data_IF_850033120836
#
_entry.id   IF_850033120836
#
_cell.length_a   1.000
_cell.length_b   1.000
_cell.length_c   1.000
_cell.angle_alpha   90.00
_cell.angle_beta   90.00
_cell.angle_gamma   90.00
#
_symmetry.space_group_name_H-M   'P 1'
#
loop_
_entity.id
_entity.type
_entity.pdbx_description
1 polymer ?
#
# COMPACT_ATOMS: atom_id res chain seq x y z
N UNK A 1 23.00 -15.64 -9.93
CA UNK A 1 22.54 -15.02 -11.61
C UNK A 1 22.02 -13.75 -11.38
N UNK A 2 22.61 -12.57 -11.65
CA UNK A 2 22.51 -11.50 -11.56
C UNK A 2 21.36 -10.72 -12.38
N UNK A 3 20.81 -9.80 -11.27
CA UNK A 3 19.15 -9.27 -11.58
C UNK A 3 19.82 -8.13 -13.04
N UNK A 4 20.98 -8.33 -13.48
CA UNK A 4 20.69 -6.95 -14.13
C UNK A 4 20.77 -7.13 -16.16
N UNK A 5 20.05 -8.17 -16.22
CA UNK A 5 18.88 -8.17 -17.24
C UNK A 5 18.34 -8.13 -17.87
N UNK A 6 16.78 -7.75 -16.78
CA UNK A 6 15.39 -7.62 -16.77
C UNK A 6 14.88 -6.23 -16.95
N UNK A 7 15.93 -5.37 -16.85
CA UNK A 7 14.76 -3.85 -17.03
C UNK A 7 15.60 -3.21 -18.53
N UNK A 8 15.51 -4.09 -19.83
CA UNK A 8 15.66 -3.73 -20.69
C UNK A 8 14.42 -3.60 -21.72
N UNK A 9 13.36 -4.66 -21.39
CA UNK A 9 12.11 -4.84 -21.80
C UNK A 9 11.51 -3.64 -21.09
N UNK A 10 10.46 -2.85 -22.67
CA UNK A 10 9.33 -1.81 -22.63
C UNK A 10 8.46 -2.31 -22.13
N UNK A 11 7.77 -2.43 -20.97
CA UNK A 11 6.47 -2.50 -20.18
C UNK A 11 5.79 -2.66 -21.54
N UNK A 12 4.55 -3.53 -21.48
CA UNK A 12 3.29 -3.37 -22.25
C UNK A 12 2.26 -3.82 -21.22
N UNK A 13 1.70 -2.78 -20.76
CA UNK A 13 0.40 -2.83 -19.58
C UNK A 13 -0.75 -2.66 -20.99
N UNK A 14 -1.89 -3.75 -20.19
CA UNK A 14 -3.29 -3.27 -20.56
C UNK A 14 -3.55 -2.28 -19.92
N UNK A 15 -4.93 -1.44 -20.57
CA UNK A 15 -5.11 -0.12 -20.80
C UNK A 15 -6.82 -0.65 -20.13
N UNK A 16 -6.54 -0.21 -18.85
CA UNK A 16 -8.18 -0.60 -18.50
C UNK A 16 -8.80 0.86 -18.36
N UNK A 17 -10.06 0.57 -18.70
CA UNK A 17 -10.82 2.01 -19.41
C UNK A 17 -11.80 2.46 -18.08
N UNK A 18 -12.31 1.35 -17.04
CA UNK A 18 -13.69 1.70 -16.67
C UNK A 18 -13.57 1.29 -15.01
N UNK A 19 -14.30 1.27 -14.06
CA UNK A 19 -14.16 1.04 -12.19
C UNK A 19 -14.17 -0.29 -12.16
N UNK A 20 -15.34 -0.93 -13.41
CA UNK A 20 -16.03 -2.25 -13.25
C UNK A 20 -14.56 -3.24 -13.88
N UNK A 21 -13.98 -3.21 -14.88
CA UNK A 21 -13.01 -3.52 -15.95
C UNK A 21 -11.80 -3.72 -14.67
N UNK A 22 -11.44 -3.16 -13.80
CA UNK A 22 -10.20 -2.29 -12.71
C UNK A 22 -10.43 -3.98 -11.47
N UNK A 23 -12.29 -3.95 -10.99
CA UNK A 23 -12.52 -4.88 -10.64
C UNK A 23 -12.08 -6.62 -10.71
N UNK A 24 -12.64 -6.49 -11.80
CA UNK A 24 -12.45 -7.54 -13.17
C UNK A 24 -11.61 -8.06 -12.88
N UNK A 25 -10.33 -7.36 -13.43
CA UNK A 25 -9.20 -7.43 -13.61
C UNK A 25 -8.17 -7.95 -12.15
N UNK A 26 -9.14 -7.45 -11.02
CA UNK A 26 -8.31 -7.44 -9.89
C UNK A 26 -8.54 -8.88 -9.04
N UNK A 27 -9.78 -9.66 -9.47
CA UNK A 27 -9.95 -10.29 -9.32
C UNK A 27 -9.52 -11.49 -9.72
N UNK A 28 -9.09 -11.36 -11.46
CA UNK A 28 -8.28 -12.65 -12.45
C UNK A 28 -6.95 -12.53 -11.59
N UNK A 29 -5.91 -11.23 -11.48
CA UNK A 29 -4.61 -10.85 -10.80
C UNK A 29 -4.88 -11.40 -9.93
N UNK A 30 -5.71 -11.41 -8.32
CA UNK A 30 -5.84 -11.97 -7.22
C UNK A 30 -5.60 -13.75 -7.69
N UNK A 31 -6.51 -14.11 -8.45
CA UNK A 31 -6.52 -15.29 -8.36
C UNK A 31 -5.05 -16.47 -8.71
N UNK A 32 -4.47 -15.30 -9.91
CA UNK A 32 -2.92 -15.78 -10.05
C UNK A 32 -1.67 -15.71 -8.78
N UNK A 33 -2.12 -14.65 -8.39
CA UNK A 33 -1.23 -14.14 -6.88
C UNK A 33 -1.25 -14.99 -6.06
N UNK A 34 -2.51 -15.44 -6.09
CA UNK A 34 -2.79 -16.67 -4.41
C UNK A 34 -2.06 -17.68 -4.78
N UNK A 35 -1.90 -18.44 -5.79
CA UNK A 35 -1.19 -19.40 -6.25
C UNK A 35 0.21 -19.05 -5.91
N UNK A 36 1.01 -19.74 -5.13
CA UNK A 36 2.18 -19.68 -4.95
C UNK A 36 2.72 -18.39 -3.42
N UNK A 37 1.29 -17.56 -3.09
CA UNK A 37 1.64 -16.55 -2.01
C UNK A 37 2.18 -17.45 -0.59
N UNK A 38 1.86 -18.40 -0.66
CA UNK A 38 2.34 -19.23 0.96
C UNK A 38 3.95 -19.09 0.78
N UNK A 39 4.12 -19.91 -0.38
CA UNK A 39 5.79 -20.08 -1.25
C UNK A 39 6.62 -18.55 -0.39
N UNK A 40 5.94 -17.94 -1.52
CA UNK A 40 6.69 -17.09 -1.42
C UNK A 40 6.64 -15.87 0.04
N UNK A 41 5.74 -16.15 0.97
CA UNK A 41 5.74 -16.02 2.15
C UNK A 41 6.99 -16.95 3.26
N UNK A 42 7.29 -17.58 2.55
CA UNK A 42 8.46 -18.81 3.38
C UNK A 42 9.12 -18.16 3.01
N UNK A 43 9.85 -17.95 1.88
CA UNK A 43 11.10 -17.69 0.82
C UNK A 43 11.32 -16.40 0.99
N UNK A 44 10.58 -15.47 1.07
CA UNK A 44 10.95 -14.06 0.80
C UNK A 44 10.97 -13.62 -0.74
N UNK A 45 10.97 -14.34 -1.03
CA UNK A 45 11.39 -14.39 -2.80
C UNK A 45 9.94 -14.42 -3.56
N UNK A 46 9.83 -13.17 -4.75
CA UNK A 46 9.04 -12.96 -5.88
C UNK A 46 9.51 -13.18 -6.88
N UNK A 47 9.05 -14.14 -7.44
CA UNK A 47 9.64 -14.18 -8.81
C UNK A 47 9.61 -12.92 -10.04
N UNK A 48 10.41 -12.46 -11.11
CA UNK A 48 9.85 -11.00 -11.47
C UNK A 48 8.76 -11.45 -12.54
N UNK A 49 8.85 -12.75 -13.17
CA UNK A 49 7.59 -12.80 -13.78
C UNK A 49 5.91 -12.46 -13.08
N UNK A 50 6.14 -12.69 -11.65
CA UNK A 50 4.95 -12.15 -11.25
C UNK A 50 4.17 -11.03 -10.90
N UNK A 51 5.73 -10.00 -10.73
CA UNK A 51 5.42 -8.75 -10.31
C UNK A 51 5.46 -8.08 -12.06
N UNK A 52 5.53 -8.54 -13.37
CA UNK A 52 5.25 -8.62 -14.11
C UNK A 52 4.14 -8.44 -14.82
N UNK A 53 3.57 -9.81 -14.82
CA UNK A 53 2.25 -10.40 -14.96
C UNK A 53 1.19 -9.20 -14.47
N UNK A 54 1.84 -9.02 -12.70
CA UNK A 54 0.67 -7.65 -12.00
C UNK A 54 0.83 -6.59 -12.80
N UNK A 55 2.03 -5.87 -13.14
CA UNK A 55 2.08 -4.54 -13.82
C UNK A 55 1.47 -4.99 -15.16
N UNK A 56 1.82 -5.44 -15.70
CA UNK A 56 0.93 -6.00 -17.08
C UNK A 56 -0.31 -5.82 -17.26
N UNK A 57 -1.24 -6.46 -16.16
CA UNK A 57 -2.38 -6.40 -16.00
C UNK A 57 -3.08 -5.14 -16.15
N UNK A 58 -2.56 -3.63 -16.16
CA UNK A 58 -3.34 -2.41 -15.94
C UNK A 58 -2.78 -1.73 -15.04
N UNK A 59 -3.00 -2.84 -14.09
CA UNK A 59 -3.67 -2.24 -12.67
C UNK A 59 -3.03 -0.87 -11.90
N UNK A 60 -1.75 -0.80 -12.02
CA UNK A 60 -0.88 0.03 -11.44
C UNK A 60 -1.04 1.40 -12.75
N UNK A 61 -1.69 1.52 -13.53
CA UNK A 61 -2.12 2.45 -14.18
C UNK A 61 -3.73 2.89 -13.97
N UNK A 62 -4.30 2.51 -13.18
CA UNK A 62 -6.04 2.46 -12.88
C UNK A 62 -6.10 4.12 -12.49
N UNK A 63 -5.18 4.63 -11.63
CA UNK A 63 -5.55 6.11 -11.00
C UNK A 63 -4.83 7.24 -11.79
N UNK A 64 -4.59 6.94 -13.03
CA UNK A 64 -3.87 7.71 -14.39
C UNK A 64 -4.86 8.70 -14.78
N UNK A 65 -5.35 9.85 -14.61
CA UNK A 65 -5.80 11.10 -15.53
C UNK A 65 -6.39 10.69 -16.80
N UNK A 66 -7.89 11.00 -17.15
CA UNK A 66 -8.59 10.45 -17.96
C UNK A 66 -8.12 11.61 -19.39
N UNK A 67 -7.64 13.18 -19.07
CA UNK A 67 -7.35 13.53 -19.44
C UNK A 67 -5.63 13.01 -20.60
N UNK A 68 -4.87 11.81 -19.58
CA UNK A 68 -3.55 11.52 -20.27
C UNK A 68 -3.87 10.07 -20.55
N UNK A 69 -5.10 9.89 -20.81
CA UNK A 69 -5.81 8.11 -21.51
C UNK A 69 -5.41 7.36 -20.15
N UNK A 70 -5.32 7.53 -18.73
CA UNK A 70 -6.04 6.50 -17.99
C UNK A 70 -7.44 5.96 -17.54
N UNK A 71 -7.95 4.85 -16.90
CA UNK A 71 -8.77 4.61 -16.22
C UNK A 71 -9.61 6.39 -15.18
N UNK A 72 -8.64 6.75 -14.48
CA UNK A 72 -8.88 7.56 -13.21
C UNK A 72 -10.48 6.93 -12.44
N UNK A 73 -10.33 5.89 -12.08
CA UNK A 73 -10.68 4.92 -11.24
C UNK A 73 -11.30 5.15 -10.17
N UNK A 74 -12.39 5.86 -9.29
CA UNK A 74 -12.88 6.15 -8.06
C UNK A 74 -12.10 5.72 -6.87
N UNK A 75 -12.13 6.37 -5.92
CA UNK A 75 -11.03 5.95 -4.88
C UNK A 75 -11.52 4.76 -4.13
N UNK A 76 -12.98 4.97 -4.16
CA UNK A 76 -14.01 3.28 -3.92
C UNK A 76 -13.16 2.22 -4.50
N UNK A 77 -13.34 2.01 -5.40
CA UNK A 77 -12.57 0.99 -6.67
C UNK A 77 -11.16 0.47 -6.45
N UNK A 78 -10.06 2.28 -6.15
CA UNK A 78 -8.77 2.19 -5.83
C UNK A 78 -8.90 0.77 -4.55
N UNK A 79 -9.34 1.37 -3.82
CA UNK A 79 -9.49 0.75 -2.41
C UNK A 79 -9.85 -0.97 -2.68
N UNK A 80 -10.69 -1.31 -3.22
CA UNK A 80 -11.40 -2.73 -3.74
C UNK A 80 -10.56 -3.22 -4.12
N UNK A 81 -9.83 -2.61 -5.41
CA UNK A 81 -8.70 -3.35 -5.90
C UNK A 81 -7.72 -3.57 -4.99
N UNK A 82 -6.97 -2.89 -4.42
CA UNK A 82 -5.77 -3.05 -3.20
C UNK A 82 -6.48 -4.35 -2.37
N UNK A 83 -7.45 -4.41 -1.99
CA UNK A 83 -8.20 -5.02 -0.98
C UNK A 83 -7.85 -6.41 -1.39
N UNK A 84 -8.46 -6.49 -2.69
CA UNK A 84 -8.88 -8.09 -3.27
C UNK A 84 -7.38 -8.58 -3.56
N UNK A 85 -6.15 -7.42 -3.99
CA UNK A 85 -5.44 -7.77 -3.96
C UNK A 85 -4.41 -8.73 -2.66
N UNK A 86 -4.74 -7.87 -1.91
CA UNK A 86 -3.62 -7.93 -0.46
C UNK A 86 -4.60 -9.07 0.14
N UNK A 87 -5.77 -9.35 -0.19
CA UNK A 87 -6.59 -10.88 0.13
C UNK A 87 -5.92 -11.90 -0.26
N UNK A 88 -4.94 -11.85 -1.66
CA UNK A 88 -4.71 -13.06 -2.07
C UNK A 88 -2.85 -13.14 -1.76
N UNK A 89 -2.32 -11.98 -1.60
CA UNK A 89 -1.03 -11.64 -1.40
C UNK A 89 -0.56 -10.15 -0.91
N UNK A 90 -0.76 -10.22 0.36
CA UNK A 90 -0.50 -9.21 1.00
C UNK A 90 0.84 -7.70 1.18
N UNK A 91 1.80 -8.57 0.82
CA UNK A 91 3.30 -8.29 0.26
C UNK A 91 3.03 -7.50 -0.90
N UNK A 92 2.24 -8.13 -1.91
CA UNK A 92 2.13 -7.52 -3.28
C UNK A 92 0.89 -6.73 -3.64
N UNK A 93 -0.36 -6.33 -2.73
CA UNK A 93 -0.30 -5.59 -2.28
C UNK A 93 -0.43 -3.81 -2.13
N UNK A 94 0.58 -4.45 -1.24
CA UNK A 94 1.39 -3.28 -0.66
C UNK A 94 2.29 -2.30 -1.42
N UNK A 95 2.93 -3.58 -2.48
CA UNK A 95 4.38 -2.96 -3.27
C UNK A 95 3.54 -1.56 -4.43
N UNK A 96 2.25 -1.37 -4.82
CA UNK A 96 1.77 -0.94 -5.71
C UNK A 96 1.07 0.72 -4.88
N UNK A 97 0.92 0.49 -3.41
CA UNK A 97 0.33 1.36 -2.64
C UNK A 97 1.10 3.14 -2.91
N UNK A 98 2.73 2.85 -2.55
CA UNK A 98 3.33 3.64 -2.97
C UNK A 98 3.29 4.16 -4.43
N UNK A 99 3.36 3.32 -5.27
CA UNK A 99 2.98 3.41 -6.76
C UNK A 99 2.28 4.37 -6.86
N UNK A 100 0.84 4.67 -6.64
CA UNK A 100 -0.07 5.48 -6.11
C UNK A 100 -0.04 6.89 -5.79
N UNK A 101 0.93 6.98 -4.63
CA UNK A 101 1.18 7.65 -4.10
C UNK A 101 1.85 8.68 -4.87
N UNK A 102 2.93 7.96 -5.15
CA UNK A 102 3.51 9.11 -5.90
C UNK A 102 3.22 9.37 -7.38
N UNK A 103 2.31 8.80 -8.16
CA UNK A 103 0.94 9.42 -9.19
C UNK A 103 0.33 10.69 -8.93
N UNK A 104 -0.44 10.45 -7.16
CA UNK A 104 -0.89 11.63 -6.91
C UNK A 104 -0.28 12.73 -6.70
N UNK A 105 0.90 12.59 -6.03
CA UNK A 105 2.14 13.84 -6.02
C UNK A 105 2.53 14.46 -7.62
N UNK A 106 2.60 13.44 -8.41
CA UNK A 106 2.94 14.20 -9.95
C UNK A 106 2.06 14.62 -10.24
N UNK A 107 0.54 14.27 -10.30
CA UNK A 107 -0.99 14.55 -10.29
C UNK A 107 -0.97 16.12 -9.94
N UNK A 108 -0.76 16.33 -8.52
CA UNK A 108 -0.71 17.56 -7.82
C UNK A 108 0.53 18.71 -8.17
N UNK A 109 1.51 18.10 -8.35
CA UNK A 109 2.07 19.57 -8.26
C UNK A 109 3.21 19.20 -9.69
N UNK A 110 3.16 17.98 -10.63
CA UNK A 110 3.80 18.29 -11.67
C UNK A 110 2.86 19.10 -12.94
N UNK A 111 3.73 20.06 -13.61
CA UNK A 111 3.42 20.83 -14.75
C UNK A 111 2.72 19.65 -15.50
N UNK A 112 1.89 20.59 -16.96
CA UNK A 112 1.24 19.00 -18.06
C UNK A 112 2.34 18.35 -18.70
N UNK A 113 3.60 19.52 -18.68
CA UNK A 113 4.78 17.95 -19.83
C UNK A 113 5.17 17.01 -18.96
N UNK A 114 5.05 17.20 -17.46
CA UNK A 114 5.65 16.20 -16.26
C UNK A 114 4.67 15.25 -16.25
N UNK A 115 3.04 15.26 -16.21
CA UNK A 115 2.19 14.78 -16.00
C UNK A 115 2.12 13.60 -17.05
N UNK A 116 2.03 14.08 -18.46
CA UNK A 116 2.36 13.62 -19.46
C UNK A 116 2.86 12.87 -19.83
N UNK A 117 4.42 13.16 -19.33
CA UNK A 117 5.11 12.51 -19.55
C UNK A 117 5.71 10.63 -18.71
N UNK A 118 5.49 11.35 -16.70
CA UNK A 118 5.05 10.39 -16.41
C UNK A 118 4.10 9.14 -16.21
N UNK A 119 3.14 9.77 -16.46
CA UNK A 119 1.86 8.53 -17.08
C UNK A 119 1.49 7.94 -17.99
N UNK A 120 2.59 8.62 -19.38
CA UNK A 120 2.27 8.06 -20.55
C UNK A 120 3.93 6.35 -19.99
N UNK A 121 4.61 6.87 -19.54
CA UNK A 121 5.16 5.19 -18.72
C UNK A 121 4.36 4.41 -18.08
N UNK A 122 3.83 5.03 -16.71
CA UNK A 122 2.73 4.27 -16.21
C UNK A 122 1.84 3.36 -17.17
N UNK A 123 0.99 4.17 -17.80
CA UNK A 123 0.73 3.33 -18.96
C UNK A 123 0.96 1.90 -19.77
N UNK A 124 2.38 2.30 -20.00
CA UNK A 124 3.17 1.45 -21.05
C UNK A 124 3.25 0.12 -19.84
N UNK A 125 3.12 0.39 -18.36
CA UNK A 125 3.56 -0.83 -17.51
C UNK A 125 4.59 -0.52 -16.95
N UNK A 126 5.50 1.09 -16.97
CA UNK A 126 6.37 1.31 -15.63
C UNK A 126 5.98 1.28 -14.16
N UNK A 127 7.08 0.53 -13.29
CA UNK A 127 6.94 0.64 -11.77
C UNK A 127 7.67 1.91 -10.93
N UNK A 128 6.76 2.20 -10.37
CA UNK A 128 7.28 3.64 -9.87
C UNK A 128 7.35 3.01 -7.87
N UNK A 129 8.67 3.74 -7.72
CA UNK A 129 8.64 3.30 -5.84
C UNK A 129 8.84 4.48 -5.41
N UNK A 130 8.71 3.78 -4.42
CA UNK A 130 9.41 4.74 -3.30
C UNK A 130 10.95 5.42 -2.44
N UNK A 131 11.73 6.27 -2.34
CA UNK A 131 12.38 6.39 -1.39
C UNK A 131 12.31 7.54 -0.52
N UNK A 132 11.73 7.82 0.07
CA UNK A 132 11.13 8.90 0.96
C UNK A 132 11.62 9.00 2.37
N UNK A 133 11.42 7.81 3.08
CA UNK A 133 11.71 7.65 4.53
C UNK A 133 13.32 7.38 4.99
N UNK A 134 13.74 7.86 5.67
CA UNK A 134 14.91 7.51 6.28
C UNK A 134 14.93 7.27 7.72
N UNK A 135 16.59 6.12 8.04
CA UNK A 135 16.33 5.48 9.65
C UNK A 135 17.37 6.37 10.38
N UNK A 136 16.51 6.40 11.23
CA UNK A 136 18.10 7.33 12.25
C UNK A 136 17.38 8.91 12.83
N UNK A 137 16.78 9.37 11.97
CA UNK A 137 16.12 10.32 12.04
C UNK A 137 15.04 10.34 13.68
N UNK A 138 15.03 11.95 14.38
CA UNK A 138 14.46 11.80 15.61
C UNK A 138 12.46 11.81 15.16
N UNK A 139 12.44 12.12 13.72
CA UNK A 139 10.94 11.75 13.74
C UNK A 139 11.12 11.09 12.22
N UNK A 140 10.05 10.94 11.44
CA UNK A 140 9.33 10.30 9.87
C UNK A 140 10.04 11.38 8.92
N UNK A 141 9.92 12.98 9.63
CA UNK A 141 9.79 14.04 8.88
C UNK A 141 11.23 14.43 8.74
N UNK A 142 12.12 13.88 9.45
CA UNK A 142 13.85 14.40 9.64
C UNK A 142 14.63 13.90 8.56
N UNK A 143 14.27 14.96 7.36
CA UNK A 143 15.37 14.41 5.93
C UNK A 143 16.48 14.84 5.78
N UNK A 144 17.65 13.95 5.76
CA UNK A 144 19.13 14.31 5.91
C UNK A 144 19.44 14.19 4.43
N UNK A 145 18.96 13.32 3.19
CA UNK A 145 18.92 13.62 2.13
C UNK A 145 18.95 15.04 1.15
N UNK A 146 20.15 15.50 0.55
CA UNK A 146 20.32 16.98 -0.12
C UNK A 146 20.44 16.53 -1.42
N UNK A 147 19.78 17.93 -1.94
CA UNK A 147 19.78 17.92 -3.57
C UNK A 147 20.56 19.33 -3.34
N UNK A 148 21.70 19.11 -4.45
CA UNK A 148 22.73 20.31 -4.56
C UNK A 148 22.80 20.62 -5.97
N UNK A 149 23.12 22.01 -6.43
CA UNK A 149 23.82 22.25 -7.79
C UNK A 149 24.95 22.44 -7.80
N UNK A 150 25.70 21.48 -8.51
CA UNK A 150 27.18 21.44 -9.36
C UNK A 150 27.14 22.10 -10.72
N UNK A 151 28.63 22.38 -10.86
CA UNK A 151 28.40 22.92 -12.03
C UNK A 151 27.96 21.62 -13.21
N UNK A 152 28.32 20.51 -13.25
CA UNK A 152 27.99 19.34 -13.88
C UNK A 152 25.75 19.05 -14.08
N UNK A 153 25.11 20.32 -12.96
CA UNK A 153 23.86 19.56 -12.77
C UNK A 153 23.08 19.69 -11.31
N UNK A 154 22.33 19.12 -10.98
CA UNK A 154 21.88 18.50 -9.79
C UNK A 154 21.84 17.43 -9.70
N UNK A 155 22.42 17.38 -8.33
CA UNK A 155 22.78 15.84 -7.51
C UNK A 155 22.30 15.81 -6.33
N UNK A 156 22.12 14.45 -5.93
CA UNK A 156 21.61 13.90 -4.94
C UNK A 156 22.54 12.78 -3.82
N UNK A 157 22.43 13.02 -2.35
CA UNK A 157 23.55 12.30 -1.96
C UNK A 157 22.38 12.32 -0.82
N UNK A 158 22.60 10.76 -0.26
CA UNK A 158 21.91 9.93 0.86
C UNK A 158 21.61 8.54 0.65
N UNK A 159 20.57 8.72 2.38
CA UNK A 159 20.13 7.32 2.04
C UNK A 159 18.91 7.09 2.68
N UNK A 160 17.95 5.84 1.89
CA UNK A 160 16.70 5.93 2.01
C UNK A 160 16.55 4.29 2.66
N UNK A 161 15.56 4.45 3.56
CA UNK A 161 14.77 3.07 4.49
C UNK A 161 13.85 3.40 4.30
N UNK A 162 13.11 2.09 4.19
CA UNK A 162 11.97 1.31 3.96
C UNK A 162 11.49 1.51 2.35
N UNK A 163 11.90 1.73 1.38
CA UNK A 163 11.89 1.93 0.42
C UNK A 163 11.33 0.81 -0.95
N UNK A 164 10.19 0.73 -0.46
CA UNK A 164 8.61 -0.25 -0.29
C UNK A 164 8.64 -0.14 -2.22
N UNK A 165 8.76 -1.74 -2.90
CA UNK A 165 8.75 -1.73 -4.23
C UNK A 165 9.86 -2.01 -5.07
N UNK A 166 11.16 -1.06 -4.57
CA UNK A 166 12.62 -0.35 -4.98
C UNK A 166 13.00 -1.22 -5.89
N UNK A 167 13.09 -2.82 -5.52
CA UNK A 167 13.77 -3.87 -6.52
C UNK A 167 13.12 -4.30 -7.93
N UNK A 168 12.04 -3.78 -7.54
CA UNK A 168 11.07 -3.97 -8.73
C UNK A 168 10.90 -2.75 -9.52
N UNK A 169 11.13 -1.71 -9.36
CA UNK A 169 10.51 -0.51 -10.00
C UNK A 169 11.65 -0.31 -11.07
N UNK A 170 10.87 0.50 -12.41
CA UNK A 170 11.73 0.75 -12.84
C UNK A 170 12.13 2.68 -13.30
N UNK A 171 11.73 3.12 -12.06
CA UNK A 171 11.67 4.74 -11.35
C UNK A 171 11.45 4.65 -10.03
N UNK A 172 12.11 5.74 -9.30
CA UNK A 172 12.73 5.68 -7.98
C UNK A 172 11.99 7.16 -7.62
N UNK A 173 10.89 7.78 -6.76
CA UNK A 173 11.05 8.88 -6.60
C UNK A 173 11.63 8.62 -5.14
N UNK A 174 12.78 9.72 -5.42
CA UNK A 174 13.79 9.86 -4.15
C UNK A 174 13.23 11.69 -3.51
N UNK A 175 13.41 11.28 -2.36
CA UNK A 175 12.99 12.76 -1.10
C UNK A 175 14.22 13.40 -0.91
N UNK A 176 14.77 14.44 -1.45
CA UNK A 176 15.60 15.61 -0.84
C UNK A 176 15.42 16.88 -0.75
N UNK A 177 15.74 17.28 0.40
CA UNK A 177 15.94 18.69 0.38
C UNK A 177 16.75 20.05 0.04
N UNK A 178 16.38 20.25 -1.03
CA UNK A 178 16.88 21.67 -1.74
C UNK A 178 17.96 22.23 -0.74
N UNK A 179 18.49 23.51 -1.85
CA UNK A 179 19.32 24.26 -0.65
C UNK A 179 18.34 25.58 0.48
N UNK A 180 17.81 25.85 0.04
CA UNK A 180 16.54 25.99 0.71
C UNK A 180 15.69 25.52 2.03
N UNK A 181 15.95 24.43 1.55
CA UNK A 181 15.43 23.68 2.85
C UNK A 181 13.68 22.87 2.22
N UNK A 182 13.41 22.78 1.30
CA UNK A 182 12.61 22.88 0.39
C UNK A 182 12.25 20.96 0.09
N UNK A 183 11.35 20.36 0.42
CA UNK A 183 11.05 18.91 -0.43
C UNK A 183 11.29 18.90 -1.87
N UNK A 184 12.02 18.11 -2.20
CA UNK A 184 11.81 17.63 -3.45
C UNK A 184 12.02 16.64 -4.00
N UNK A 185 10.84 15.82 -4.56
CA UNK A 185 10.69 14.92 -5.12
C UNK A 185 11.72 14.57 -6.41
N UNK A 186 12.02 13.59 -6.57
CA UNK A 186 13.45 13.61 -7.80
C UNK A 186 12.60 12.08 -8.03
N UNK A 187 12.63 11.78 -9.60
CA UNK A 187 12.10 10.86 -10.03
C UNK A 187 13.42 10.14 -11.22
N UNK A 188 13.67 9.37 -11.18
CA UNK A 188 14.98 8.86 -11.78
C UNK A 188 15.03 7.35 -12.15
N UNK A 189 15.54 6.63 -13.54
CA UNK A 189 15.52 5.60 -13.91
C UNK A 189 16.36 4.85 -12.77
N UNK A 190 15.70 3.56 -12.23
CA UNK A 190 16.49 2.60 -11.57
C UNK A 190 18.06 2.71 -11.87
N UNK A 191 18.05 2.45 -12.80
CA UNK A 191 19.78 2.42 -13.74
C UNK A 191 20.87 3.26 -13.62
N UNK A 192 20.23 4.99 -13.26
CA UNK A 192 20.96 5.94 -13.29
C UNK A 192 22.18 5.89 -12.29
N UNK A 193 23.16 5.85 -12.95
CA UNK A 193 24.80 6.34 -12.28
C UNK A 193 24.77 6.48 -10.67
N UNK A 194 24.95 6.25 -9.64
CA UNK A 194 25.26 6.74 -8.42
C UNK A 194 23.59 6.36 -7.20
N UNK A 195 22.74 5.53 -8.26
CA UNK A 195 21.39 5.16 -7.45
C UNK A 195 21.74 3.78 -7.23
N UNK A 196 21.97 3.29 -5.80
CA UNK A 196 22.06 2.00 -4.99
C UNK A 196 20.45 0.87 -4.88
N UNK A 197 20.11 -0.03 -5.13
CA UNK A 197 19.37 -0.57 -4.08
C UNK A 197 19.66 -1.55 -3.46
N UNK A 198 19.50 -1.32 -2.37
CA UNK A 198 20.12 -3.14 -1.61
C UNK A 198 18.80 -3.62 -0.94
N UNK A 199 18.87 -5.26 -1.12
CA UNK A 199 17.90 -6.16 -0.70
C UNK A 199 17.93 -6.69 0.50
N UNK A 200 18.61 -5.72 1.64
CA UNK A 200 18.59 -5.80 3.22
C UNK A 200 17.02 -6.04 3.93
N UNK A 201 15.90 -5.78 3.25
CA UNK A 201 14.74 -5.80 3.91
C UNK A 201 14.18 -7.59 4.44
N UNK A 202 14.57 -7.45 5.66
CA UNK A 202 14.37 -8.62 6.84
C UNK A 202 13.12 -8.17 7.63
N UNK A 203 11.87 -8.71 7.95
CA UNK A 203 10.97 -8.43 8.91
C UNK A 203 9.87 -9.73 8.91
N UNK A 204 9.30 -9.83 9.91
CA UNK A 204 8.63 -11.16 10.24
C UNK A 204 7.03 -11.57 9.24
N UNK A 205 7.11 -10.51 8.73
CA UNK A 205 5.95 -10.20 7.82
C UNK A 205 5.91 -9.22 6.92
N UNK A 206 5.08 -9.02 5.73
CA UNK A 206 5.61 -8.28 4.55
C UNK A 206 6.88 -8.41 4.05
N UNK A 207 7.10 -9.69 3.80
CA UNK A 207 8.80 -10.07 3.66
C UNK A 207 8.70 -9.68 2.04
N UNK A 208 7.91 -9.68 1.31
CA UNK A 208 8.37 -9.68 -0.38
C UNK A 208 7.58 -8.27 -0.87
N UNK A 209 8.23 -7.15 0.19
CA UNK A 209 7.78 -5.80 -0.23
C UNK A 209 8.97 -5.48 -0.68
N UNK A 210 10.36 -5.22 -0.48
CA UNK A 210 10.98 -5.27 -1.42
C UNK A 210 11.38 -3.61 -0.43
N UNK A 211 11.02 -3.84 0.46
CA UNK A 211 11.39 -2.32 1.80
C UNK A 211 12.34 -2.14 1.90
N UNK A 212 13.20 -2.09 1.44
CA UNK A 212 15.26 -2.02 2.07
C UNK A 212 15.79 -0.60 1.50
N UNK A 213 16.68 -0.62 1.53
CA UNK A 213 17.67 0.52 1.28
C UNK A 213 18.09 1.14 -0.10
N UNK A 214 17.82 2.32 -0.10
CA UNK A 214 17.87 3.04 -1.14
C UNK A 214 19.52 3.91 -1.07
N UNK A 215 20.32 4.12 -1.60
CA UNK A 215 21.61 4.80 -1.51
C UNK A 215 21.81 5.51 -2.65
N UNK A 216 21.45 6.86 -2.22
CA UNK A 216 22.00 8.13 -3.62
C UNK A 216 22.95 8.81 -3.55
N UNK A 217 24.46 8.18 -4.18
CA UNK A 217 25.68 8.54 -4.31
C UNK A 217 25.74 9.67 -5.26
N UNK A 218 26.22 10.61 -5.16
CA UNK A 218 26.44 11.87 -6.53
C UNK A 218 25.48 11.72 -7.39
N UNK A 219 24.39 11.51 -7.30
CA UNK A 219 23.25 10.72 -8.06
C UNK A 219 22.64 11.88 -8.92
N UNK A 220 22.96 11.83 -10.45
CA UNK A 220 22.34 12.77 -11.43
C UNK A 220 21.19 13.03 -11.44
N UNK A 221 20.54 14.23 -11.22
CA UNK A 221 18.98 14.21 -11.49
C UNK A 221 18.59 15.57 -12.65
N UNK A 222 18.22 14.97 -13.53
CA UNK A 222 17.60 16.13 -14.67
C UNK A 222 16.33 17.16 -14.04
N UNK A 223 16.41 18.19 -14.05
CA UNK A 223 15.60 19.48 -13.64
C UNK A 223 14.06 19.29 -13.91
N UNK A 224 13.65 18.63 -15.15
CA UNK A 224 12.45 17.87 -15.91
C UNK A 224 11.61 17.13 -14.86
N UNK A 225 12.33 16.49 -14.11
CA UNK A 225 12.31 15.02 -13.46
C UNK A 225 12.09 15.73 -11.86
N UNK A 226 12.02 16.88 -11.38
CA UNK A 226 11.85 16.98 -9.88
C UNK A 226 10.34 18.40 -10.21
N UNK A 227 9.79 17.36 -8.72
CA UNK A 227 8.63 17.51 -8.35
C UNK A 227 8.19 18.63 -7.33
N UNK A 228 7.88 19.31 -6.81
CA UNK A 228 7.83 20.21 -5.81
C UNK A 228 7.00 20.03 -4.67
N UNK A 229 7.55 18.66 -4.02
CA UNK A 229 6.55 18.00 -3.05
C UNK A 229 6.07 19.05 -1.86
N UNK A 230 7.07 19.81 -1.32
CA UNK A 230 6.93 21.06 -0.60
C UNK A 230 5.58 21.62 -0.38
N UNK A 231 5.30 21.64 -1.55
CA UNK A 231 3.57 22.28 -2.57
C UNK A 231 2.76 21.53 -2.16
N UNK A 232 2.58 20.20 -2.06
CA UNK A 232 1.47 19.16 -1.50
C UNK A 232 0.79 19.75 -0.20
N UNK A 233 1.57 20.23 0.73
CA UNK A 233 0.29 20.48 2.01
C UNK A 233 -0.01 22.00 2.38
N UNK A 234 1.01 22.88 1.29
CA UNK A 234 0.85 24.76 1.26
C UNK A 234 -0.57 24.80 1.00
N UNK A 235 -1.67 23.50 0.39
CA UNK A 235 -3.49 24.10 0.27
C UNK A 235 -3.94 23.32 0.97
N UNK A 236 -4.99 22.66 0.81
CA UNK A 236 -5.72 21.55 1.42
C UNK A 236 -5.63 20.80 0.29
N UNK A 237 -5.88 19.44 0.51
CA UNK A 237 -4.91 18.31 -0.19
C UNK A 237 -5.95 17.12 0.08
N UNK A 238 -6.51 16.18 -0.50
CA UNK A 238 -6.75 14.71 -0.05
C UNK A 238 -5.37 14.12 -0.20
N UNK A 239 -4.23 14.55 -0.35
CA UNK A 239 -3.23 13.68 -0.81
C UNK A 239 -2.66 12.40 0.64
N UNK A 240 -2.80 13.03 1.69
CA UNK A 240 -2.78 12.20 3.03
C UNK A 240 -4.35 11.40 2.93
N UNK A 241 -5.12 11.89 3.92
CA UNK A 241 -6.66 10.51 3.08
C UNK A 241 -6.53 9.44 2.21
N UNK A 242 -5.90 9.73 0.74
CA UNK A 242 -5.77 9.12 -0.37
C UNK A 242 -4.63 8.32 0.36
N UNK A 243 -3.45 8.27 0.58
CA UNK A 243 -2.25 7.80 1.32
C UNK A 243 -3.15 6.58 2.19
N UNK A 244 -3.98 7.07 3.21
CA UNK A 244 -4.30 5.88 4.34
C UNK A 244 -5.32 5.66 3.85
N UNK A 245 -6.42 5.82 3.38
CA UNK A 245 -7.39 4.78 2.53
C UNK A 245 -6.55 3.63 1.84
N UNK A 246 -5.53 3.87 0.87
CA UNK A 246 -4.48 2.53 0.55
C UNK A 246 -4.30 1.51 1.69
N UNK A 247 -3.71 2.18 2.45
CA UNK A 247 -3.19 1.18 3.46
C UNK A 247 -4.28 0.90 4.57
N UNK A 248 -5.43 1.40 4.59
CA UNK A 248 -6.78 0.68 5.70
C UNK A 248 -7.30 -0.87 4.26
N UNK A 249 -6.99 -0.17 3.23
CA UNK A 249 -7.84 -1.71 1.96
C UNK A 249 -6.91 -2.36 2.52
N UNK A 250 -5.37 -2.80 2.15
CA UNK A 250 -4.53 -3.33 3.08
C UNK A 250 -4.63 -4.26 3.98
N UNK A 251 -4.94 -3.71 4.90
CA UNK A 251 -5.51 -4.03 5.96
C UNK A 251 -6.95 -4.93 6.19
N UNK A 252 -7.88 -4.90 5.28
CA UNK A 252 -9.18 -5.11 5.18
C UNK A 252 -9.07 -6.22 4.41
N UNK A 253 -8.16 -6.13 3.43
CA UNK A 253 -7.35 -7.82 2.44
C UNK A 253 -7.03 -8.44 3.62
N UNK A 254 -5.76 -8.05 4.31
CA UNK A 254 -5.85 -9.43 5.28
C UNK A 254 -6.70 -10.09 5.85
N UNK A 255 -7.47 -9.27 6.37
CA UNK A 255 -8.99 -9.46 7.19
C UNK A 255 -9.57 -10.33 6.62
N UNK A 256 -9.96 -10.60 5.36
CA UNK A 256 -10.84 -11.00 4.77
C UNK A 256 -9.97 -12.43 4.21
N UNK A 257 -8.41 -12.22 3.64
CA UNK A 257 -8.20 -13.69 3.57
C UNK A 257 -7.74 -14.55 4.84
N UNK A 258 -8.00 -13.69 5.96
CA UNK A 258 -7.92 -14.81 7.32
C UNK A 258 -9.10 -15.41 7.51
N UNK A 259 -10.09 -14.75 7.26
CA UNK A 259 -11.53 -15.21 7.60
C UNK A 259 -11.64 -16.71 6.87
N UNK A 260 -12.04 -15.92 5.59
CA UNK A 260 -11.49 -16.92 4.69
C UNK A 260 -10.97 -18.76 5.10
N UNK A 261 -9.50 -18.16 5.29
CA UNK A 261 -9.21 -19.36 5.97
C UNK A 261 -8.90 -20.36 6.99
N UNK A 262 -9.83 -19.18 8.06
CA UNK A 262 -10.46 -19.54 9.33
C UNK A 262 -11.55 -20.87 8.81
N UNK A 263 -12.71 -20.01 7.89
CA UNK A 263 -13.41 -20.52 7.58
C UNK A 263 -13.39 -22.45 7.01
N UNK A 264 -12.40 -22.28 5.82
CA UNK A 264 -12.07 -23.29 5.08
C UNK A 264 -11.20 -24.40 6.14
N UNK A 265 -10.38 -23.60 7.04
CA UNK A 265 -10.09 -24.79 8.14
C UNK A 265 -10.96 -25.42 9.02
N UNK A 266 -11.80 -24.20 9.63
CA UNK A 266 -12.50 -25.13 10.94
C UNK A 266 -13.55 -26.29 10.25
N UNK A 267 -14.29 -25.80 9.03
CA UNK A 267 -15.34 -27.17 8.24
C UNK A 267 -14.42 -28.47 7.57
N UNK A 268 -13.18 -28.16 7.54
CA UNK A 268 -12.23 -29.26 6.99
C UNK A 268 -11.68 -29.97 7.71
N UNK A 269 -10.90 -29.40 8.74
CA UNK A 269 -10.15 -29.81 9.39
C UNK A 269 -9.87 -29.90 10.86
N UNK A 270 -10.17 -29.03 11.46
CA UNK A 270 -10.92 -28.66 12.91
C UNK A 270 -11.98 -29.52 13.85
N UNK A 271 -11.57 -30.03 15.13
CA UNK A 271 -12.06 -30.88 15.60
C UNK A 271 -13.42 -29.92 16.69
N UNK A 272 -14.24 -30.01 17.10
CA UNK A 272 -15.41 -30.00 17.64
C UNK A 272 -14.65 -29.76 19.35
N UNK A 273 -14.90 -29.13 20.33
CA UNK A 273 -14.82 -29.50 21.55
C UNK A 273 -15.77 -30.04 22.29
N UNK A 274 -14.73 -31.47 23.25
CA UNK A 274 -15.84 -32.20 23.47
C UNK A 274 -17.08 -32.20 24.21
N UNK A 275 -17.24 -30.80 25.16
CA UNK A 275 -18.06 -30.52 25.86
C UNK A 275 -19.40 -30.28 24.56
N UNK A 276 -18.95 -29.73 23.95
CA UNK A 276 -20.23 -29.13 22.89
C UNK A 276 -21.10 -29.71 22.30
N UNK A 277 -20.77 -31.05 21.89
CA UNK A 277 -21.42 -32.62 21.93
C UNK A 277 -21.95 -32.68 20.56
N UNK A 278 -20.86 -31.86 19.87
CA UNK A 278 -21.41 -32.19 18.21
C UNK A 278 -20.22 -32.87 17.56
N UNK A 279 -20.78 -33.32 16.46
CA UNK A 279 -19.41 -34.28 15.42
C UNK A 279 -18.59 -33.22 14.71
N UNK A 280 -19.05 -32.58 14.34
CA UNK A 280 -18.07 -31.30 13.17
C UNK A 280 -17.81 -29.88 14.09
N UNK A 281 -17.14 -29.73 14.17
CA UNK A 281 -16.45 -28.07 14.19
C UNK A 281 -17.73 -26.99 14.49
N UNK A 282 -18.03 -27.06 12.73
CA UNK A 282 -18.77 -25.91 12.66
C UNK A 282 -20.23 -26.07 12.71
N UNK A 283 -20.72 -26.83 13.81
CA UNK A 283 -21.69 -27.10 14.47
C UNK A 283 -21.88 -26.89 16.31
N UNK A 284 -20.41 -26.29 16.26
CA UNK A 284 -20.26 -25.58 18.07
C UNK A 284 -20.72 -24.79 17.87
N UNK A 285 -21.93 -24.15 19.00
CA UNK A 285 -22.37 -22.90 18.82
C UNK A 285 -21.32 -22.08 19.04
N UNK A 286 -20.44 -22.05 19.90
CA UNK A 286 -19.05 -21.07 20.01
C UNK A 286 -18.22 -20.67 19.04
N UNK A 287 -18.02 -21.91 18.28
CA UNK A 287 -17.40 -21.54 17.03
C UNK A 287 -18.25 -20.84 16.04
N UNK A 288 -19.75 -20.75 15.71
CA UNK A 288 -20.53 -20.29 15.15
C UNK A 288 -20.83 -18.72 15.56
N UNK A 289 -20.61 -18.57 16.71
CA UNK A 289 -20.91 -17.38 17.28
C UNK A 289 -19.61 -16.13 17.07
N UNK A 290 -18.32 -16.80 17.04
CA UNK A 290 -17.04 -16.15 16.68
C UNK A 290 -16.97 -15.91 15.32
N UNK A 291 -17.23 -16.91 14.55
CA UNK A 291 -16.99 -16.65 12.76
C UNK A 291 -18.27 -15.28 12.80
N UNK A 292 -19.11 -15.80 13.47
CA UNK A 292 -20.47 -14.43 13.30
C UNK A 292 -20.03 -13.00 13.41
N UNK A 293 -19.04 -12.86 15.01
CA UNK A 293 -18.48 -12.12 15.49
C UNK A 293 -17.54 -11.18 14.64
N UNK A 294 -16.27 -11.96 13.90
CA UNK A 294 -15.81 -11.85 13.33
C UNK A 294 -16.24 -10.93 11.89
N UNK A 295 -16.65 -11.96 11.42
CA UNK A 295 -17.72 -11.04 10.02
C UNK A 295 -18.28 -10.08 10.35
N UNK A 296 -19.40 -9.78 10.97
CA UNK A 296 -20.02 -8.73 11.77
C UNK A 296 -18.68 -7.70 11.69
N UNK A 297 -17.99 -7.86 11.89
CA UNK A 297 -16.78 -6.88 12.07
C UNK A 297 -15.91 -6.04 11.03
N UNK A 298 -15.73 -7.40 10.12
CA UNK A 298 -15.01 -7.22 9.09
C UNK A 298 -16.14 -6.62 7.80
N UNK A 299 -17.26 -6.60 7.84
CA UNK A 299 -18.55 -6.23 7.13
C UNK A 299 -18.32 -4.86 7.87
N UNK A 300 -18.46 -4.33 8.49
CA UNK A 300 -18.59 -2.89 9.44
C UNK A 300 -16.99 -2.40 8.80
N UNK A 301 -15.93 -2.64 8.79
CA UNK A 301 -14.71 -2.12 8.28
C UNK A 301 -14.76 -2.12 6.34
N UNK A 302 -15.56 -3.03 6.22
CA UNK A 302 -15.69 -3.00 4.92
C UNK A 302 -16.51 -2.03 4.83
N UNK A 303 -17.24 -1.58 5.16
CA UNK A 303 -18.70 -0.82 4.81
C UNK A 303 -17.84 1.21 5.18
N UNK A 304 -17.20 1.10 6.51
CA UNK A 304 -16.00 2.36 6.51
C UNK A 304 -15.20 3.01 5.78
N UNK A 305 -14.79 1.27 4.98
CA UNK A 305 -13.51 1.52 3.88
C UNK A 305 -14.08 1.80 2.64
N UNK A 306 -15.13 1.36 2.24
CA UNK A 306 -16.34 1.84 1.32
C UNK A 306 -16.58 3.73 0.96
N UNK A 307 -17.21 4.03 2.44
CA UNK A 307 -17.72 5.56 2.44
C UNK A 307 -16.39 6.07 2.92
N UNK A 308 -15.23 5.60 3.37
CA UNK A 308 -13.89 6.80 3.07
C UNK A 308 -13.80 7.03 1.54
N UNK A 309 -13.45 5.97 0.74
CA UNK A 309 -13.64 5.98 -1.02
C UNK A 309 -14.23 7.28 -1.09
N UNK A 310 -15.89 6.63 -1.11
CA UNK A 310 -16.75 7.84 -1.29
C UNK A 310 -16.91 9.26 -1.50
N UNK A 311 -16.35 9.16 0.52
CA UNK A 311 -16.12 10.75 0.91
C UNK A 311 -14.95 11.21 -0.11
N UNK A 312 -13.54 11.03 -0.50
CA UNK A 312 -12.72 11.26 -1.36
C UNK A 312 -12.93 11.60 -3.07
N UNK A 313 -13.99 10.85 -3.33
CA UNK A 313 -14.50 11.33 -4.88
C UNK A 313 -15.38 12.10 -4.19
N UNK A 314 -16.39 12.02 -3.49
CA UNK A 314 -17.67 13.59 -3.20
C UNK A 314 -16.35 15.22 -3.48
N UNK A 315 -14.80 14.61 -2.19
CA UNK A 315 -14.51 16.20 -2.38
C UNK A 315 -13.33 16.38 -3.43
N UNK A 316 -13.09 15.62 -4.10
CA UNK A 316 -11.33 15.21 -5.32
C UNK A 316 -11.97 16.89 -5.86
N UNK A 317 -12.91 17.47 -5.79
CA UNK A 317 -12.96 19.18 -6.92
C UNK A 317 -13.65 19.81 -5.99
N UNK A 318 -13.81 19.72 -4.70
CA UNK A 318 -14.54 20.68 -3.89
C UNK A 318 -13.53 20.63 -2.36
N UNK A 319 -12.14 21.41 -2.48
CA UNK A 319 -10.89 21.27 -1.85
C UNK A 319 -10.97 22.83 -0.32
N UNK A 320 -11.23 22.30 0.55
CA UNK A 320 -11.16 23.19 1.45
C UNK A 320 -10.81 22.73 2.76
N UNK A 321 -10.13 23.08 3.83
CA UNK A 321 -10.12 22.66 5.28
C UNK A 321 -10.89 21.84 6.08
N UNK A 322 -12.45 22.36 5.53
CA UNK A 322 -13.74 21.49 6.52
C UNK A 322 -13.25 19.99 5.23
N UNK A 323 -13.47 20.09 3.63
CA UNK A 323 -13.46 18.95 3.29
C UNK A 323 -12.70 17.82 3.28
N UNK A 324 -11.65 18.51 3.42
CA UNK A 324 -10.32 17.69 3.66
C UNK A 324 -9.96 17.35 5.27
N UNK A 325 -10.33 18.16 6.35
CA UNK A 325 -10.46 17.19 7.61
C UNK A 325 -11.75 16.26 7.50
N UNK A 326 -12.60 16.66 7.01
CA UNK A 326 -14.06 15.35 6.96
C UNK A 326 -13.31 13.89 6.31
N UNK A 327 -12.55 14.05 5.18
CA UNK A 327 -12.03 13.03 4.78
C UNK A 327 -10.85 12.26 5.50
N UNK A 328 -10.16 13.15 6.00
CA UNK A 328 -9.26 12.64 6.75
C UNK A 328 -10.28 11.41 7.88
N UNK A 329 -11.22 11.98 8.57
CA UNK A 329 -12.06 11.70 9.84
C UNK A 329 -12.35 10.43 9.59
N UNK A 330 -13.35 10.70 8.00
CA UNK A 330 -13.90 9.09 7.26
C UNK A 330 -12.43 7.94 7.21
N UNK A 331 -11.29 8.53 6.63
CA UNK A 331 -10.44 7.59 6.76
C UNK A 331 -9.81 6.67 7.57
N UNK A 332 -9.51 7.60 9.12
CA UNK A 332 -9.13 7.81 10.52
C UNK A 332 -10.00 6.83 11.18
N UNK A 333 -11.53 6.60 10.93
CA UNK A 333 -12.04 5.69 10.75
C UNK A 333 -11.81 4.17 10.58
N UNK A 334 -11.94 4.43 8.82
CA UNK A 334 -11.69 3.41 8.26
C UNK A 334 -10.07 2.52 8.74
N UNK A 335 -9.34 3.24 9.04
CA UNK A 335 -8.28 2.46 9.36
C UNK A 335 -7.88 1.98 10.47
N UNK A 336 -8.30 2.82 11.86
CA UNK A 336 -8.95 1.54 12.91
C UNK A 336 -9.77 0.26 12.96
N UNK A 337 -10.96 0.43 12.13
CA UNK A 337 -11.38 -0.83 12.08
C UNK A 337 -11.04 -1.97 11.17
N UNK A 338 -10.06 -1.52 10.12
CA UNK A 338 -9.41 -2.60 9.05
C UNK A 338 -8.10 -2.83 9.68
N UNK A 339 -7.29 -2.24 10.49
CA UNK A 339 -6.40 -2.41 11.28
C UNK A 339 -6.62 -4.24 12.98
N UNK A 340 -7.64 -3.60 13.47
CA UNK A 340 -8.33 -4.15 14.63
C UNK A 340 -8.69 -5.49 14.31
N UNK A 341 -9.70 -5.35 13.07
CA UNK A 341 -10.07 -6.32 12.39
C UNK A 341 -8.99 -7.74 11.78
N UNK A 342 -7.81 -7.03 10.82
CA UNK A 342 -6.87 -7.65 10.64
C UNK A 342 -6.19 -8.68 11.72
N UNK A 343 -5.56 -7.89 12.70
CA UNK A 343 -5.12 -8.16 14.19
C UNK A 343 -6.05 -9.35 15.05
N UNK A 344 -7.50 -8.65 14.49
CA UNK A 344 -8.29 -9.97 15.74
C UNK A 344 -8.58 -11.35 14.72
N UNK A 345 -8.84 -11.31 13.43
CA UNK A 345 -8.95 -12.24 12.64
C UNK A 345 -7.58 -13.36 12.55
N UNK A 346 -6.49 -12.53 12.48
CA UNK A 346 -4.89 -13.35 12.29
C UNK A 346 -5.32 -14.06 13.78
N UNK A 347 -5.85 -13.51 14.75
CA UNK A 347 -5.50 -14.16 16.22
C UNK A 347 -6.68 -15.98 16.34
N UNK A 348 -7.73 -15.29 16.17
CA UNK A 348 -8.42 -16.12 16.60
C UNK A 348 -8.80 -17.30 15.10
N UNK A 349 -8.06 -16.98 13.72
CA UNK A 349 -7.71 -17.93 13.52
C UNK A 349 -7.14 -19.50 14.11
N UNK A 350 -5.95 -18.91 14.86
CA UNK A 350 -5.51 -20.00 15.40
C UNK A 350 -6.29 -20.42 16.82
N UNK A 351 -7.40 -20.06 17.61
CA UNK A 351 -8.62 -20.09 18.32
C UNK A 351 -9.03 -21.12 17.67
N UNK A 352 -10.16 -20.75 17.06
CA UNK A 352 -10.52 -22.29 16.20
C UNK A 352 -10.09 -23.29 15.38
N UNK A 353 -9.09 -22.76 14.74
CA UNK A 353 -8.11 -23.95 14.20
C UNK A 353 -7.83 -25.00 14.91
N UNK A 354 -7.69 -24.51 16.24
CA UNK A 354 -6.82 -25.67 17.24
C UNK A 354 -5.36 -25.26 17.25
N UNK A 355 -4.78 -26.27 17.66
CA UNK A 355 -3.29 -27.06 17.63
C UNK A 355 -2.64 -27.06 16.35
N UNK A 356 -3.85 -27.69 15.59
CA UNK A 356 -3.62 -28.17 14.03
C UNK A 356 -3.28 -27.37 13.38
N UNK A 357 -3.76 -26.26 13.49
CA UNK A 357 -3.62 -24.74 12.57
C UNK A 357 -2.36 -24.18 12.55
N UNK A 358 -1.41 -24.43 13.77
CA UNK A 358 -0.06 -23.88 13.91
C UNK A 358 0.92 -24.62 13.04
N UNK A 359 0.41 -25.91 12.35
CA UNK A 359 1.52 -26.54 11.67
C UNK A 359 2.31 -25.70 10.59
N UNK A 360 3.53 -25.79 10.10
CA UNK A 360 4.41 -25.25 9.21
C UNK A 360 3.49 -25.14 7.88
N UNK A 361 3.01 -26.23 7.39
CA UNK A 361 2.42 -26.67 6.42
C UNK A 361 1.81 -25.40 5.65
N UNK A 362 0.82 -24.97 7.19
CA UNK A 362 -0.50 -24.41 6.55
C UNK A 362 -0.16 -22.91 6.17
N UNK A 363 1.12 -22.53 6.99
CA UNK A 363 1.46 -21.26 7.14
C UNK A 363 0.63 -20.02 7.16
N UNK A 364 -0.33 -19.94 8.33
CA UNK A 364 -1.21 -19.70 8.67
C UNK A 364 -0.76 -18.23 9.52
N UNK A 365 0.12 -18.24 9.91
CA UNK A 365 0.87 -17.32 10.93
C UNK A 365 1.18 -15.85 9.53
N UNK A 366 1.86 -16.36 8.65
CA UNK A 366 1.84 -15.21 7.32
C UNK A 366 0.40 -14.22 7.48
N UNK A 367 -0.74 -14.41 8.29
CA UNK A 367 -1.91 -13.76 8.43
C UNK A 367 -1.23 -12.01 9.25
N UNK A 368 -1.10 -12.95 11.00
CA UNK A 368 -0.56 -12.25 11.65
C UNK A 368 0.16 -11.55 11.71
N UNK A 369 1.82 -11.99 11.05
CA UNK A 369 2.93 -11.36 10.89
C UNK A 369 2.70 -10.51 9.33
N UNK A 370 1.87 -10.58 8.73
CA UNK A 370 1.49 -9.82 7.67
C UNK A 370 0.68 -8.31 7.83
N UNK A 371 -0.23 -8.69 8.59
CA UNK A 371 -0.98 -7.95 9.66
C UNK A 371 -0.20 -7.23 10.64
N UNK A 372 0.61 -7.38 11.35
CA UNK A 372 1.35 -7.16 12.04
C UNK A 372 2.36 -6.12 11.36
N UNK A 373 2.83 -6.81 10.77
CA UNK A 373 3.67 -5.84 10.12
C UNK A 373 3.36 -4.53 9.77
N UNK A 374 2.46 -5.16 9.00
CA UNK A 374 2.04 -3.74 7.99
C UNK A 374 0.91 -2.80 8.93
N UNK A 375 0.78 -2.98 9.49
CA UNK A 375 -0.15 -1.94 10.87
C UNK A 375 0.73 -1.03 11.71
N UNK A 376 1.88 -1.38 11.96
CA UNK A 376 2.62 -0.61 12.01
C UNK A 376 3.20 0.58 11.27
N UNK A 377 3.21 0.68 10.16
CA UNK A 377 3.52 1.46 9.53
C UNK A 377 3.11 3.13 9.64
N UNK A 378 1.88 3.27 10.41
CA UNK A 378 1.53 4.30 11.45
C UNK A 378 0.93 3.96 12.59
N UNK A 379 1.09 4.49 13.53
CA UNK A 379 0.31 3.81 14.83
C UNK A 379 -1.19 4.56 15.33
N UNK A 380 -1.91 3.31 14.88
CA UNK A 380 -3.53 3.58 14.84
C UNK A 380 -4.43 4.39 16.15
N UNK A 381 -3.60 4.14 17.28
CA UNK A 381 -3.80 4.68 18.72
C UNK A 381 -3.64 6.20 18.12
N UNK A 382 -3.23 6.87 17.22
CA UNK A 382 -3.12 8.24 17.05
C UNK A 382 -4.41 8.63 15.93
N UNK A 383 -5.00 7.58 15.00
CA UNK A 383 -5.95 7.70 14.71
C UNK A 383 -7.25 8.10 15.36
N UNK A 384 -7.25 7.14 16.87
CA UNK A 384 -8.40 7.61 18.22
C UNK A 384 -8.26 9.24 18.66
N UNK A 385 -7.30 9.37 18.95
CA UNK A 385 -6.29 10.56 19.36
C UNK A 385 -7.26 11.46 18.42
N UNK A 386 -6.86 11.55 16.94
CA UNK A 386 -7.44 12.57 16.14
C UNK A 386 -8.92 12.22 16.17
N UNK A 387 -9.63 11.41 16.02
CA UNK A 387 -10.92 11.25 15.74
C UNK A 387 -11.78 11.81 17.60
N UNK A 388 -10.84 11.69 18.32
CA UNK A 388 -11.57 12.27 20.05
C UNK A 388 -10.95 14.03 19.96
N UNK A 389 -10.29 14.17 19.23
CA UNK A 389 -10.10 15.53 19.43
C UNK A 389 -10.91 16.46 18.00
N UNK A 390 -11.03 15.70 17.00
CA UNK A 390 -12.66 16.27 16.15
C UNK A 390 -13.82 16.44 17.06
N UNK A 391 -14.08 15.09 17.55
CA UNK A 391 -15.65 15.02 18.44
C UNK A 391 -15.34 15.64 19.77
N UNK A 392 -14.74 15.96 20.36
CA UNK A 392 -14.75 16.46 22.20
C UNK A 392 -14.67 18.02 21.59
N UNK A 393 -13.03 18.55 20.92
CA UNK A 393 -12.54 19.71 20.92
C UNK A 393 -12.91 20.82 19.78
N UNK A 394 -13.91 19.78 18.11
CA UNK A 394 -13.48 20.59 17.26
C UNK A 394 -12.50 20.67 16.54
N UNK A 395 -11.39 19.92 16.82
CA UNK A 395 -9.82 20.42 16.08
C UNK A 395 -9.83 19.27 14.75
N UNK A 396 -9.70 20.14 13.61
CA UNK A 396 -9.47 19.28 12.45
C UNK A 396 -7.92 19.08 12.50
N UNK A 397 -7.74 17.48 11.94
CA UNK A 397 -7.14 16.98 11.61
C UNK A 397 -5.82 17.49 10.57
N UNK A 398 -4.19 17.28 11.08
CA UNK A 398 -3.08 18.21 11.04
C UNK A 398 -3.48 18.03 9.53
N UNK A 399 -2.47 18.02 8.41
CA UNK A 399 -2.29 17.67 7.14
C UNK A 399 -1.12 17.28 7.18
N UNK A 400 -0.88 15.97 6.37
CA UNK A 400 0.45 15.45 6.43
C UNK A 400 -0.36 13.50 5.83
N UNK A 401 1.12 12.64 5.63
CA UNK A 401 1.02 11.76 4.01
C UNK A 401 0.70 10.67 5.31
N UNK A 402 0.19 10.86 6.88
CA UNK A 402 -0.44 9.90 7.69
C UNK A 402 -1.50 10.29 8.36
N UNK A 403 -2.69 11.42 7.38
CA UNK A 403 -3.52 11.50 8.08
C UNK A 403 -5.00 11.83 6.90
#
# INVERSE_FOLDING_TARGET
MSAENDTQRIPRAHLIQSDDEAIAIAHEIAAYLQTGASERDQTGIVPPEVVDTFSNSGLWGITVPRRWGGAEVSAVTLAKVIAIISAADPSLGQIPQNHYCLLEDIRLQGSDDQQQFFFSLVLQGYRFANALSETGGKTVQDIQTRLTRTPEGLRINGRKGYCTGSLYAHWLGVLALDEEGLTQLAFVPRNTPGLTVINDWQCIGQRNTSSGTVLAENLAVEAFHLIPSWKSYATPTLAGPFAQLTTAAIDAGIARATLNDTVQFVTTFARPWIDAGVEQAGDDPLTIYQIGALDSRLAAADALLEKAGEVLDLYKHDLSEETVAQASVAVARAKIFTTEAALEAASRLFELGGTRSTHPRYNFDRHWRNGRVHTLHDPVRWKYHLLGNWVLNGKRPPRHDWN
#
